data_IF_156110089981
#
_entry.id   IF_156110089981
#
_cell.length_a   1.000
_cell.length_b   1.000
_cell.length_c   1.000
_cell.angle_alpha   90.00
_cell.angle_beta   90.00
_cell.angle_gamma   90.00
#
_symmetry.space_group_name_H-M   'P 1'
#
loop_
_entity.id
_entity.type
_entity.pdbx_description
1 polymer ?
#
# COMPACT_ATOMS: atom_id res chain seq x y z
N UNK A 1 1.19 46.04 -10.97
CA UNK A 1 0.35 44.40 -10.84
C UNK A 1 1.05 43.48 -9.66
N UNK A 2 2.05 43.81 -8.93
CA UNK A 2 2.76 43.48 -7.55
C UNK A 2 1.74 42.99 -7.15
N UNK A 3 1.41 44.38 -6.05
CA UNK A 3 0.70 44.53 -5.04
C UNK A 3 -0.47 44.15 -4.84
N UNK A 4 -1.81 44.29 -6.03
CA UNK A 4 -2.40 43.42 -5.91
C UNK A 4 -2.90 41.82 -5.64
N UNK A 5 -1.60 41.43 -6.01
CA UNK A 5 -1.18 39.47 -6.33
C UNK A 5 -1.09 39.42 -4.54
N UNK A 6 0.12 40.51 -3.76
CA UNK A 6 -0.18 40.02 -2.79
C UNK A 6 -1.18 40.33 -1.69
N UNK A 7 -1.72 41.68 -1.95
CA UNK A 7 -3.34 41.60 -1.34
C UNK A 7 -4.01 40.33 -1.31
N UNK A 8 -4.06 39.84 -2.48
CA UNK A 8 -4.81 38.36 -3.00
C UNK A 8 -4.07 37.52 -1.82
N UNK A 9 -3.03 37.20 -2.01
CA UNK A 9 -2.05 36.41 -0.93
C UNK A 9 -2.73 36.45 0.15
N UNK A 10 -2.44 37.27 1.16
CA UNK A 10 -3.22 38.04 1.95
C UNK A 10 -4.57 37.37 2.63
N UNK A 11 -5.38 38.03 1.79
CA UNK A 11 -6.73 37.52 2.23
C UNK A 11 -6.84 36.01 1.80
N UNK A 12 -6.56 35.30 1.02
CA UNK A 12 -6.60 33.73 0.81
C UNK A 12 -6.25 33.54 2.37
N UNK A 13 -4.64 33.64 2.45
CA UNK A 13 -4.33 33.35 4.02
C UNK A 13 -4.83 33.91 5.13
N UNK A 14 -5.72 34.76 5.20
CA UNK A 14 -6.38 34.79 6.08
C UNK A 14 -7.69 33.87 6.63
N UNK A 15 -8.08 33.62 5.15
CA UNK A 15 -9.32 32.87 4.70
C UNK A 15 -8.75 31.57 5.35
N UNK A 16 -7.85 31.17 4.50
CA UNK A 16 -7.48 29.30 5.22
C UNK A 16 -6.62 29.47 7.03
N UNK A 17 -6.54 30.24 7.46
CA UNK A 17 -6.07 30.79 8.84
C UNK A 17 -7.98 30.73 9.65
N UNK A 18 -8.62 31.11 9.28
CA UNK A 18 -9.97 31.31 10.32
C UNK A 18 -11.06 29.80 9.75
N UNK A 19 -10.85 29.74 8.50
CA UNK A 19 -11.38 27.91 8.41
C UNK A 19 -10.37 26.86 9.72
N UNK A 20 -9.14 27.01 9.55
CA UNK A 20 -8.24 26.85 10.34
C UNK A 20 -8.19 26.99 12.14
N UNK A 21 -9.01 28.15 12.54
CA UNK A 21 -9.36 28.62 13.57
C UNK A 21 -10.89 28.13 14.23
N UNK A 22 -11.26 27.97 12.86
CA UNK A 22 -12.95 27.23 13.30
C UNK A 22 -13.12 25.38 13.06
N UNK A 23 -12.19 24.92 12.73
CA UNK A 23 -12.04 23.18 13.01
C UNK A 23 -11.50 22.85 13.68
N UNK A 24 -10.28 23.67 14.75
CA UNK A 24 -9.83 23.86 15.87
C UNK A 24 -11.09 24.05 17.04
N UNK A 25 -11.32 24.81 16.93
CA UNK A 25 -13.08 24.95 18.02
C UNK A 25 -13.75 24.08 18.29
N UNK A 26 -13.81 23.20 16.58
CA UNK A 26 -14.67 22.29 16.78
C UNK A 26 -14.19 21.09 17.38
N UNK A 27 -13.02 20.46 17.64
CA UNK A 27 -11.71 19.55 17.71
C UNK A 27 -12.17 19.88 19.19
N UNK A 28 -11.76 20.74 19.56
CA UNK A 28 -11.88 21.21 21.12
C UNK A 28 -12.79 21.20 22.01
N UNK A 29 -14.59 20.77 20.97
CA UNK A 29 -15.94 20.94 21.60
C UNK A 29 -16.01 19.23 21.31
N UNK A 30 -15.42 18.43 20.96
CA UNK A 30 -16.12 16.94 20.54
C UNK A 30 -16.81 16.41 22.07
N UNK A 31 -18.13 16.32 21.80
CA UNK A 31 -18.84 15.66 22.40
C UNK A 31 -18.45 14.00 22.38
N UNK A 32 -18.60 13.37 23.43
CA UNK A 32 -19.09 11.95 23.23
C UNK A 32 -19.62 11.28 22.47
N UNK A 33 -20.72 11.61 21.90
CA UNK A 33 -21.01 11.09 20.92
C UNK A 33 -20.35 11.03 19.44
N UNK A 34 -19.51 12.07 19.32
CA UNK A 34 -18.48 12.47 18.07
C UNK A 34 -17.77 11.55 18.30
N UNK A 35 -16.99 11.16 19.24
CA UNK A 35 -16.74 10.17 20.14
C UNK A 35 -16.82 8.59 19.57
N UNK A 36 -17.57 8.12 19.97
CA UNK A 36 -18.26 7.35 19.43
C UNK A 36 -18.72 7.39 17.79
N UNK A 37 -19.04 7.91 17.49
CA UNK A 37 -19.12 8.22 15.63
C UNK A 37 -17.66 7.87 15.37
N UNK A 38 -16.30 8.15 15.56
CA UNK A 38 -15.11 8.09 15.28
C UNK A 38 -14.90 6.68 15.29
N UNK A 39 -15.02 6.42 16.51
CA UNK A 39 -14.69 4.75 16.46
C UNK A 39 -15.95 4.16 15.81
N UNK A 40 -16.64 4.19 15.83
CA UNK A 40 -17.62 3.42 15.01
C UNK A 40 -17.44 3.41 13.22
N UNK A 41 -16.76 4.31 13.12
CA UNK A 41 -16.16 5.01 11.12
C UNK A 41 -15.22 4.44 10.91
N UNK A 42 -13.73 4.06 12.32
CA UNK A 42 -12.62 3.44 12.09
C UNK A 42 -13.29 1.99 12.19
N UNK A 43 -14.21 1.76 12.75
CA UNK A 43 -14.30 -0.05 12.77
C UNK A 43 -15.03 -0.09 11.52
N UNK A 44 -16.12 0.41 10.94
CA UNK A 44 -16.59 0.23 9.68
C UNK A 44 -15.24 0.43 8.43
N UNK A 45 -14.38 1.22 8.54
CA UNK A 45 -13.59 0.95 7.63
C UNK A 45 -12.41 0.01 7.95
N UNK A 46 -12.14 -0.52 9.18
CA UNK A 46 -11.16 -1.56 9.46
C UNK A 46 -12.15 -3.00 8.81
N UNK A 47 -13.15 -2.92 9.06
CA UNK A 47 -14.11 -4.09 8.89
C UNK A 47 -13.95 -3.81 6.91
N UNK A 48 -14.30 -3.18 6.14
CA UNK A 48 -14.41 -3.14 5.06
C UNK A 48 -13.04 -3.19 4.61
N UNK A 49 -11.73 -3.14 4.58
CA UNK A 49 -10.59 -3.16 4.27
C UNK A 49 -10.23 -4.62 4.83
N UNK A 50 -10.74 -5.71 5.52
CA UNK A 50 -11.09 -7.43 5.82
C UNK A 50 -11.55 -7.34 4.54
N UNK A 51 -13.51 -7.70 5.01
CA UNK A 51 -13.76 -7.98 3.69
C UNK A 51 -13.20 -7.71 2.09
N UNK A 52 -12.21 -6.79 1.41
CA UNK A 52 -11.76 -6.44 0.43
C UNK A 52 -10.92 -7.37 0.48
N UNK A 53 -9.85 -7.29 1.31
CA UNK A 53 -8.63 -8.33 1.57
C UNK A 53 -9.39 -9.81 1.55
N UNK A 54 -10.38 -10.32 1.86
CA UNK A 54 -11.15 -11.58 1.52
C UNK A 54 -11.64 -11.50 0.23
N UNK A 55 -12.14 -10.90 -0.42
CA UNK A 55 -12.39 -10.88 -2.02
C UNK A 55 -11.30 -11.06 -3.10
N UNK A 56 -10.28 -10.14 -2.41
CA UNK A 56 -8.79 -10.48 -3.26
C UNK A 56 -8.65 -12.09 -3.37
N UNK A 57 -8.11 -12.73 -2.50
CA UNK A 57 -8.05 -14.13 -1.48
C UNK A 57 -8.70 -14.80 -2.68
N UNK A 58 -9.97 -14.65 -2.72
CA UNK A 58 -10.92 -15.38 -3.53
C UNK A 58 -10.86 -15.12 -4.32
N UNK A 59 -10.59 -14.45 -5.16
CA UNK A 59 -10.53 -13.82 -6.48
C UNK A 59 -8.46 -14.10 -6.62
N UNK A 60 -8.11 -14.63 -6.27
CA UNK A 60 -6.78 -15.77 -6.18
C UNK A 60 -5.60 -14.93 -5.97
N UNK A 61 -5.96 -13.38 -5.74
CA UNK A 61 -4.65 -12.41 -5.23
C UNK A 61 -3.55 -12.70 -4.50
N UNK A 62 -2.62 -12.47 -4.11
CA UNK A 62 -1.41 -13.63 -3.22
C UNK A 62 -0.47 -14.40 -3.97
N UNK A 63 -1.02 -14.99 -5.08
CA UNK A 63 -0.27 -16.17 -5.74
C UNK A 63 0.16 -15.53 -6.89
N UNK A 64 1.34 -16.35 -7.22
CA UNK A 64 1.89 -15.75 -8.80
C UNK A 64 1.58 -16.90 -9.55
N UNK A 65 0.62 -16.38 -10.45
CA UNK A 65 0.00 -17.36 -11.44
C UNK A 65 0.23 -17.39 -13.05
N UNK A 66 0.66 -18.44 -13.78
CA UNK A 66 0.63 -18.49 -14.85
C UNK A 66 -0.49 -18.35 -15.87
N UNK A 67 -0.72 -17.90 -16.92
CA UNK A 67 -1.98 -17.45 -17.60
C UNK A 67 -1.87 -18.15 -18.82
N UNK A 68 -2.46 -18.95 -19.36
CA UNK A 68 -1.76 -19.63 -20.57
C UNK A 68 -2.57 -19.38 -22.14
N UNK A 69 -4.41 -18.98 -21.46
CA UNK A 69 -5.07 -18.30 -22.69
C UNK A 69 -5.18 -17.04 -22.57
N UNK A 70 -5.59 -16.29 -23.52
CA UNK A 70 -5.78 -14.69 -23.87
C UNK A 70 -7.00 -14.41 -22.96
N UNK A 71 -8.31 -15.71 -22.89
CA UNK A 71 -9.60 -15.70 -23.00
C UNK A 71 -9.31 -15.49 -20.88
N UNK A 72 -8.63 -16.38 -20.20
CA UNK A 72 -8.84 -16.19 -19.19
C UNK A 72 -8.06 -15.19 -18.59
N UNK A 73 -6.85 -14.38 -19.55
CA UNK A 73 -6.56 -13.04 -19.16
C UNK A 73 -7.52 -12.00 -19.04
N UNK A 74 -8.58 -12.17 -19.83
CA UNK A 74 -9.90 -11.18 -19.80
C UNK A 74 -10.90 -11.66 -18.84
N UNK A 75 -10.77 -12.66 -18.46
CA UNK A 75 -11.53 -13.00 -17.11
C UNK A 75 -11.23 -12.62 -15.93
N UNK A 76 -9.75 -12.57 -15.72
CA UNK A 76 -9.11 -12.14 -14.78
C UNK A 76 -8.78 -10.77 -14.82
N UNK A 77 -9.05 -10.54 -15.80
CA UNK A 77 -9.14 -8.30 -16.32
C UNK A 77 -10.54 -7.91 -15.62
N UNK A 78 -11.38 -9.05 -15.50
CA UNK A 78 -13.06 -8.45 -14.99
C UNK A 78 -12.88 -8.65 -13.50
N UNK A 79 -12.12 -9.67 -13.07
CA UNK A 79 -12.10 -10.19 -11.56
C UNK A 79 -11.48 -9.56 -11.05
N UNK A 80 -10.28 -8.61 -11.02
CA UNK A 80 -9.52 -8.19 -10.74
C UNK A 80 -9.50 -6.62 -11.32
N UNK A 81 -9.40 -5.50 -10.32
CA UNK A 81 -9.27 -4.46 -10.96
C UNK A 81 -8.07 -3.85 -11.30
N UNK A 82 -6.62 -4.35 -9.95
CA UNK A 82 -5.45 -3.89 -9.99
C UNK A 82 -4.45 -5.24 -10.93
N UNK A 83 -3.76 -5.24 -11.88
CA UNK A 83 -3.18 -6.20 -12.52
C UNK A 83 -2.31 -5.49 -12.81
N UNK A 84 -0.78 -7.06 -12.56
CA UNK A 84 0.48 -6.73 -12.69
C UNK A 84 0.90 -7.86 -13.62
N UNK A 85 1.40 -8.21 -15.10
CA UNK A 85 1.40 -8.68 -15.82
C UNK A 85 2.51 -8.85 -16.70
N UNK A 86 3.30 -9.87 -16.50
CA UNK A 86 4.49 -9.90 -16.87
C UNK A 86 4.67 -11.19 -18.24
N UNK A 87 4.77 -10.31 -19.39
CA UNK A 87 4.99 -10.44 -20.49
C UNK A 87 6.20 -11.33 -20.83
N UNK A 88 7.11 -12.58 -20.84
CA UNK A 88 7.97 -12.87 -20.48
C UNK A 88 8.14 -14.40 -22.33
N UNK A 89 9.28 -14.41 -22.49
CA UNK A 89 9.77 -15.64 -23.43
C UNK A 89 10.53 -16.71 -22.21
N UNK A 90 10.54 -17.99 -22.65
CA UNK A 90 11.47 -19.07 -22.10
C UNK A 90 12.80 -19.19 -22.25
N UNK A 91 13.25 -18.34 -23.65
CA UNK A 91 14.64 -17.82 -23.78
C UNK A 91 15.28 -17.10 -23.15
N UNK A 92 14.42 -16.25 -22.49
CA UNK A 92 15.15 -15.28 -21.87
C UNK A 92 15.57 -14.65 -20.06
N UNK A 93 16.66 -14.87 -20.26
CA UNK A 93 17.43 -15.21 -18.31
C UNK A 93 16.98 -13.40 -18.07
N UNK A 94 16.42 -12.86 -17.89
CA UNK A 94 16.08 -11.40 -17.55
C UNK A 94 14.49 -11.37 -17.08
N UNK A 95 13.84 -12.86 -17.94
CA UNK A 95 12.09 -12.89 -17.44
C UNK A 95 12.33 -13.86 -15.84
N UNK A 96 13.46 -14.73 -15.54
CA UNK A 96 13.23 -14.92 -14.26
C UNK A 96 14.24 -14.31 -12.92
N UNK A 97 14.51 -13.43 -13.51
CA UNK A 97 14.57 -12.62 -12.38
C UNK A 97 13.43 -11.66 -12.08
N UNK A 98 12.50 -11.28 -13.18
CA UNK A 98 11.65 -10.17 -12.87
C UNK A 98 10.74 -11.50 -11.72
N UNK A 99 10.49 -12.84 -12.23
CA UNK A 99 9.88 -13.78 -11.65
C UNK A 99 9.97 -13.94 -10.35
N UNK A 100 11.44 -14.03 -9.60
CA UNK A 100 11.55 -14.15 -8.60
C UNK A 100 10.90 -12.90 -7.85
N UNK A 101 11.44 -11.73 -8.20
CA UNK A 101 11.06 -10.67 -7.64
C UNK A 101 9.00 -10.36 -7.61
N UNK A 102 8.64 -10.85 -8.49
CA UNK A 102 6.67 -11.07 -8.58
C UNK A 102 6.66 -12.17 -7.61
N UNK A 103 7.15 -13.50 -7.36
CA UNK A 103 7.24 -14.38 -6.21
C UNK A 103 7.35 -13.70 -4.53
N UNK A 104 8.13 -13.10 -4.78
CA UNK A 104 7.82 -11.54 -3.00
C UNK A 104 6.97 -11.14 -2.93
N UNK A 105 6.19 -10.08 -4.49
CA UNK A 105 5.91 -9.07 -4.22
C UNK A 105 4.07 -9.82 -4.45
N UNK A 106 3.95 -10.73 -5.33
CA UNK A 106 2.81 -11.28 -4.96
C UNK A 106 1.68 -11.83 -3.45
N UNK A 107 3.07 -12.09 -2.61
CA UNK A 107 2.75 -12.38 -1.52
C UNK A 107 2.29 -11.01 -0.67
N UNK A 108 2.99 -10.00 -0.61
CA UNK A 108 3.14 -8.78 -0.38
C UNK A 108 1.64 -7.86 -0.31
N UNK A 109 1.56 -8.36 -2.11
CA UNK A 109 0.73 -6.76 -2.17
C UNK A 109 -0.67 -7.78 -2.45
N UNK A 110 -1.61 -7.75 -2.13
CA UNK A 110 -2.65 -8.82 -2.42
C UNK A 110 -3.65 -8.10 -2.98
N UNK A 111 -3.81 -6.75 -3.00
CA UNK A 111 -4.56 -5.49 -3.47
C UNK A 111 -4.46 -5.61 -5.16
N UNK A 112 -3.43 -5.76 -5.35
CA UNK A 112 -3.05 -6.29 -7.34
C UNK A 112 -2.89 -7.94 -7.28
N UNK A 113 -3.00 -8.36 -8.67
CA UNK A 113 -3.28 -9.34 -8.84
C UNK A 113 -1.44 -9.65 -9.95
N UNK A 114 -0.91 -10.81 -9.66
CA UNK A 114 0.26 -10.89 -10.39
C UNK A 114 0.43 -12.16 -10.62
N UNK A 115 0.25 -11.52 -11.71
CA UNK A 115 0.09 -13.30 -13.51
C UNK A 115 1.57 -12.84 -14.14
N UNK A 116 1.95 -13.72 -14.99
CA UNK A 116 2.67 -13.85 -16.21
C UNK A 116 2.19 -14.58 -17.47
N UNK A 117 2.54 -14.32 -18.42
CA UNK A 117 1.79 -14.90 -19.52
C UNK A 117 3.10 -15.01 -20.74
N UNK A 118 2.74 -15.96 -21.27
CA UNK A 118 4.04 -16.57 -22.35
C UNK A 118 3.84 -15.48 -24.11
N UNK A 119 4.19 -14.86 -24.65
CA UNK A 119 4.09 -13.81 -25.45
C UNK A 119 3.68 -14.81 -26.93
N UNK A 120 4.65 -15.80 -26.99
CA UNK A 120 4.18 -16.77 -27.94
C UNK A 120 2.48 -17.41 -28.11
N UNK A 121 2.38 -18.09 -26.99
CA UNK A 121 1.07 -18.22 -26.85
C UNK A 121 -0.12 -17.22 -26.90
N UNK A 122 0.45 -16.27 -26.83
CA UNK A 122 -0.70 -14.79 -26.78
C UNK A 122 -0.38 -13.83 -27.47
N UNK A 123 -0.04 -13.81 -28.90
CA UNK A 123 0.11 -12.87 -30.04
C UNK A 123 -0.79 -11.87 -30.01
N UNK A 124 -2.32 -12.28 -29.84
CA UNK A 124 -3.14 -11.00 -29.99
C UNK A 124 -3.29 -9.96 -29.35
N UNK A 125 -2.84 -10.48 -27.93
CA UNK A 125 -2.83 -9.60 -26.58
C UNK A 125 -1.64 -9.11 -26.67
N UNK A 126 -0.33 -9.34 -27.05
CA UNK A 126 1.06 -8.78 -27.07
C UNK A 126 0.89 -7.84 -28.65
N UNK A 127 0.15 -8.51 -29.61
CA UNK A 127 0.27 -7.19 -30.78
C UNK A 127 -0.82 -5.85 -30.43
N UNK A 128 -1.50 -6.13 -29.46
CA UNK A 128 -2.99 -5.08 -29.04
C UNK A 128 -2.11 -3.89 -28.15
N UNK A 129 -1.21 -4.56 -27.25
CA UNK A 129 -0.48 -3.57 -26.29
C UNK A 129 0.81 -3.52 -26.71
N UNK A 130 0.97 -3.56 -28.19
CA UNK A 130 2.31 -3.45 -28.55
C UNK A 130 3.50 -3.73 -27.97
N UNK A 131 3.36 -4.61 -27.51
CA UNK A 131 4.82 -5.24 -26.93
C UNK A 131 5.91 -5.70 -27.78
N UNK A 132 7.04 -5.41 -27.99
CA UNK A 132 8.64 -5.31 -28.58
C UNK A 132 9.34 -6.01 -28.07
N UNK A 133 9.80 -5.51 -26.58
CA UNK A 133 10.72 -5.77 -25.95
C UNK A 133 10.37 -7.04 -24.80
N UNK A 134 11.42 -7.78 -24.84
CA UNK A 134 10.83 -8.83 -23.09
C UNK A 134 12.10 -8.29 -22.37
N UNK A 135 11.66 -8.89 -20.84
CA UNK A 135 10.48 -8.88 -20.00
C UNK A 135 9.78 -6.85 -20.30
N UNK A 136 8.49 -7.24 -20.62
CA UNK A 136 7.60 -6.09 -20.47
C UNK A 136 6.60 -6.67 -19.34
N UNK A 137 6.40 -5.42 -18.76
CA UNK A 137 5.67 -5.67 -17.45
C UNK A 137 4.45 -4.37 -17.85
N UNK A 138 3.25 -5.34 -18.06
CA UNK A 138 2.10 -4.35 -17.98
C UNK A 138 1.24 -4.02 -16.57
N UNK A 139 1.01 -3.31 -16.47
CA UNK A 139 0.26 -2.39 -15.67
C UNK A 139 -1.29 -1.58 -15.58
N UNK A 140 -2.03 -2.78 -15.38
CA UNK A 140 -3.33 -2.35 -15.81
C UNK A 140 -3.81 -2.16 -14.35
N UNK A 141 -5.07 -0.91 -14.01
CA UNK A 141 -5.95 -0.44 -13.44
C UNK A 141 -7.28 -0.26 -13.83
N UNK A 142 -8.21 -0.61 -13.29
CA UNK A 142 -9.72 -1.17 -14.16
C UNK A 142 -9.77 -1.41 -15.42
N UNK A 143 -9.11 -2.34 -15.72
CA UNK A 143 -9.32 -2.90 -17.25
C UNK A 143 -8.55 -1.91 -17.69
N UNK A 144 -7.97 -0.95 -17.55
CA UNK A 144 -7.39 0.33 -18.56
C UNK A 144 -5.84 -0.61 -18.41
N UNK A 145 -4.76 -0.25 -19.22
CA UNK A 145 -3.70 -0.45 -18.96
C UNK A 145 -3.26 1.42 -18.81
N UNK A 146 -2.37 0.98 -18.08
CA UNK A 146 -1.87 2.85 -17.56
C UNK A 146 -0.60 2.97 -17.71
N UNK A 147 0.09 1.90 -17.42
CA UNK A 147 1.98 2.27 -17.89
C UNK A 147 2.33 1.07 -18.10
N UNK A 148 3.55 0.91 -18.71
CA UNK A 148 4.15 -0.48 -19.01
C UNK A 148 5.98 0.19 -18.45
N UNK A 149 6.43 -0.91 -17.87
CA UNK A 149 7.85 -0.99 -17.87
C UNK A 149 8.34 -1.89 -18.93
N UNK A 150 9.19 -1.31 -19.69
CA UNK A 150 9.97 -2.10 -20.70
C UNK A 150 11.76 -2.64 -20.23
N UNK A 151 11.74 -3.93 -20.39
CA UNK A 151 13.35 -4.42 -19.96
C UNK A 151 13.07 -4.03 -18.78
N UNK A 152 14.45 -3.73 -18.21
CA UNK A 152 14.96 -3.13 -16.93
C UNK A 152 15.23 -1.85 -17.30
N UNK A 153 15.49 -0.57 -18.24
CA UNK A 153 15.25 0.56 -18.39
C UNK A 153 15.09 1.38 -17.20
N UNK A 154 14.14 1.15 -16.95
CA UNK A 154 13.15 2.04 -15.49
C UNK A 154 13.94 1.49 -14.03
N UNK A 155 14.23 0.68 -14.30
CA UNK A 155 15.09 -0.24 -12.78
C UNK A 155 16.79 0.16 -13.06
N UNK A 156 17.00 0.92 -13.45
CA UNK A 156 18.65 1.19 -13.30
C UNK A 156 19.18 0.15 -14.87
N UNK A 157 18.92 -0.66 -15.54
CA UNK A 157 19.71 -1.32 -16.59
C UNK A 157 20.55 -2.16 -15.81
N UNK A 158 20.17 -2.54 -14.89
CA UNK A 158 21.18 -3.68 -13.99
C UNK A 158 20.17 -5.07 -13.65
N UNK A 159 20.84 -6.12 -14.23
CA UNK A 159 20.40 -7.22 -13.84
C UNK A 159 19.76 -7.89 -11.95
N UNK A 160 20.77 -7.06 -11.19
CA UNK A 160 20.55 -7.40 -9.56
C UNK A 160 20.22 -6.27 -8.92
N UNK A 161 18.93 -5.48 -9.88
CA UNK A 161 17.98 -4.64 -9.13
C UNK A 161 17.23 -5.45 -7.62
N UNK A 162 17.21 -4.23 -7.27
CA UNK A 162 16.23 -5.15 -5.87
C UNK A 162 15.09 -4.91 -5.62
N UNK A 163 14.28 -5.67 -5.00
CA UNK A 163 12.87 -6.03 -4.84
C UNK A 163 11.69 -4.76 -4.94
N UNK A 164 12.76 -3.66 -3.86
CA UNK A 164 12.08 -2.38 -3.37
C UNK A 164 11.90 -1.48 -4.27
N UNK A 165 13.16 -1.96 -5.42
CA UNK A 165 13.25 -0.56 -6.63
C UNK A 165 11.94 -1.22 -7.61
N UNK A 166 11.76 -2.53 -7.91
CA UNK A 166 10.82 -2.39 -8.76
C UNK A 166 9.05 -1.85 -7.85
N UNK A 167 9.39 -2.57 -6.51
CA UNK A 167 8.15 -2.14 -5.59
C UNK A 167 7.94 -0.65 -5.81
N UNK A 168 8.74 0.42 -5.62
CA UNK A 168 9.02 1.46 -5.87
C UNK A 168 8.24 2.22 -7.63
N UNK A 169 8.36 1.45 -8.35
CA UNK A 169 8.28 1.58 -9.65
C UNK A 169 6.64 1.05 -9.94
N UNK A 170 6.52 -0.06 -9.43
CA UNK A 170 4.65 -0.29 -9.47
C UNK A 170 4.15 0.54 -8.46
N UNK A 171 4.48 1.25 -7.27
CA UNK A 171 3.94 1.72 -6.64
C UNK A 171 3.77 3.54 -7.68
N UNK A 172 4.47 4.33 -8.13
CA UNK A 172 4.77 4.60 -8.91
C UNK A 172 3.34 4.91 -9.79
N UNK A 173 3.13 4.08 -10.80
CA UNK A 173 1.82 3.58 -11.56
C UNK A 173 0.37 3.53 -10.80
N UNK A 174 0.57 3.40 -9.40
CA UNK A 174 -0.62 3.84 -8.68
C UNK A 174 -1.09 1.91 -8.73
N UNK A 175 -0.59 0.85 -9.15
CA UNK A 175 -1.68 -0.62 -9.06
C UNK A 175 -1.02 -1.29 -7.74
N UNK A 176 -0.52 -0.86 -7.07
CA UNK A 176 0.26 -1.04 -5.24
C UNK A 176 0.21 -0.04 -4.66
N UNK A 177 -0.19 -0.63 -3.54
CA UNK A 177 -0.01 0.39 -2.31
C UNK A 177 1.25 0.35 -1.68
N UNK A 178 2.18 1.75 -1.44
CA UNK A 178 3.19 1.91 -1.20
C UNK A 178 3.27 1.85 0.53
N UNK A 179 2.89 0.47 1.49
CA UNK A 179 2.88 0.95 2.70
C UNK A 179 4.82 1.47 3.16
N UNK A 180 4.70 2.76 3.25
CA UNK A 180 6.67 3.28 3.82
C UNK A 180 6.50 2.68 5.26
N UNK A 181 5.87 2.13 5.84
CA UNK A 181 5.75 2.41 7.24
C UNK A 181 6.75 1.30 7.73
N UNK A 182 7.85 0.91 6.88
CA UNK A 182 9.53 0.43 7.34
C UNK A 182 10.52 1.63 7.41
N UNK A 183 10.20 2.39 7.07
CA UNK A 183 11.33 3.69 7.51
C UNK A 183 11.31 4.53 7.95
N UNK A 184 9.87 4.33 8.81
CA UNK A 184 9.64 5.91 9.92
C UNK A 184 9.87 5.20 11.69
N UNK A 185 10.85 3.98 11.39
CA UNK A 185 10.89 3.69 12.88
C UNK A 185 12.77 3.47 13.18
N UNK A 186 13.50 3.80 12.80
CA UNK A 186 15.09 3.69 12.74
C UNK A 186 15.51 5.00 13.41
N UNK A 187 15.08 6.30 13.22
CA UNK A 187 15.46 7.39 13.83
C UNK A 187 15.08 8.48 14.65
N UNK A 188 14.85 8.60 16.37
CA UNK A 188 14.47 9.12 17.11
C UNK A 188 13.74 8.72 18.31
N UNK A 189 14.18 7.61 18.99
CA UNK A 189 13.43 7.27 19.68
C UNK A 189 15.10 7.04 20.92
N UNK A 190 14.58 8.75 21.28
CA UNK A 190 15.86 9.39 22.73
C UNK A 190 14.56 9.77 23.48
N UNK A 191 14.37 8.89 24.20
CA UNK A 191 13.96 9.19 25.53
C UNK A 191 13.00 10.41 25.96
N UNK A 192 11.53 10.05 26.39
CA UNK A 192 11.20 10.80 27.53
C UNK A 192 9.93 9.65 28.30
N UNK A 193 10.58 8.68 29.06
CA UNK A 193 9.46 8.06 29.91
C UNK A 193 9.24 8.96 30.93
N UNK A 194 7.91 9.42 31.25
CA UNK A 194 7.25 10.08 32.64
C UNK A 194 6.30 9.16 33.13
N UNK A 195 7.01 7.99 33.99
CA UNK A 195 5.83 7.44 34.94
C UNK A 195 4.80 7.93 35.67
N UNK A 196 3.31 7.17 35.70
CA UNK A 196 2.83 7.75 36.89
C UNK A 196 2.59 6.96 38.23
N UNK A 197 2.91 7.53 39.39
CA UNK A 197 3.01 6.69 40.71
C UNK A 197 1.45 6.05 41.08
N UNK A 198 1.12 4.91 41.41
CA UNK A 198 -0.46 4.84 42.04
C UNK A 198 -0.07 5.08 43.36
N UNK A 199 -1.50 5.40 43.63
CA UNK A 199 -1.56 5.27 45.15
C UNK A 199 -1.89 4.22 46.26
N UNK A 200 -1.12 4.15 46.92
CA UNK A 200 -1.24 3.16 48.18
C UNK A 200 -2.55 3.28 49.63
N UNK A 201 -3.40 2.39 49.70
CA UNK A 201 -4.27 2.69 50.36
C UNK A 201 -3.34 1.99 51.90
N UNK A 202 -3.91 2.26 52.71
CA UNK A 202 -3.40 2.72 54.44
C UNK A 202 -4.74 1.31 54.95
N UNK A 203 -3.56 0.70 55.69
CA UNK A 203 -4.34 0.03 57.14
C UNK A 203 -2.88 -0.93 57.81
N UNK A 204 -2.21 -0.90 58.64
CA UNK A 204 -2.68 -1.00 60.08
C UNK A 204 -2.39 -2.24 60.32
N UNK A 205 -1.22 -2.93 60.69
CA UNK A 205 0.20 -2.83 62.09
C UNK A 205 -0.30 -3.60 63.20
N UNK A 206 0.98 -4.27 63.18
CA UNK A 206 1.19 -4.90 64.57
C UNK A 206 0.43 -6.62 65.06
N UNK A 207 1.11 -7.58 65.09
CA UNK A 207 1.97 -7.86 66.12
C UNK A 207 2.54 -9.06 65.88
N UNK A 208 3.82 -9.74 66.45
CA UNK A 208 5.04 -10.94 66.84
C UNK A 208 3.69 -12.28 66.50
N UNK A 209 4.14 -13.51 66.63
CA UNK A 209 4.68 -14.33 67.40
C UNK A 209 5.30 -15.43 66.73
N UNK A 210 5.94 -16.38 67.27
CA UNK A 210 6.59 -17.15 67.34
C UNK A 210 6.45 -18.75 66.92
N UNK A 211 7.48 -19.73 65.85
CA UNK A 211 7.77 -21.01 66.42
C UNK A 211 7.08 -21.97 66.31
N UNK A 212 7.12 -23.28 65.63
CA UNK A 212 7.41 -24.90 65.39
C UNK A 212 6.21 -25.53 65.89
N UNK A 213 6.02 -26.96 65.21
CA UNK A 213 5.10 -28.09 65.21
C UNK A 213 3.72 -27.63 64.18
#
# INVERSE_FOLDING_TARGET
MEAVFQQKLIEVANHVEQQLDTELEKLDNLDISDYEKIRANRLNELKQMQKQKQNWLASGHGEYLEIYDEKEFFEVSKKSENIVCLFYKDDSQRCKIVDHHFKILAKKHIEARFCKLNVERCPFLTERLRIRIIPTIALIVNGKTKDYIVGFTELGNCDDFSTTTLQCRLAQSGVINYDDDLHSSEMSKKSLILKPSKPKTIKGRDSDDSDDD
#
